data_IF_693677992527
#
_entry.id   IF_693677992527
#
_cell.length_a   1.000
_cell.length_b   1.000
_cell.length_c   1.000
_cell.angle_alpha   90.00
_cell.angle_beta   90.00
_cell.angle_gamma   90.00
#
_symmetry.space_group_name_H-M   'P 1'
#
loop_
_entity.id
_entity.type
_entity.pdbx_description
1 polymer ?
#
# COMPACT_ATOMS: atom_id res chain seq x y z
N UNK A 1 -36.46 -34.53 22.67
CA UNK A 1 -36.43 -34.13 21.49
C UNK A 1 -36.23 -33.33 21.03
N UNK A 2 -37.23 -32.23 21.08
CA UNK A 2 -36.87 -31.03 20.63
C UNK A 2 -36.00 -30.07 21.33
N UNK A 3 -35.77 -29.96 22.32
CA UNK A 3 -34.43 -29.17 23.11
C UNK A 3 -33.32 -29.76 22.55
N UNK A 4 -32.45 -31.11 21.90
CA UNK A 4 -31.74 -31.64 21.36
C UNK A 4 -31.74 -31.13 20.12
N UNK A 5 -32.88 -30.94 19.30
CA UNK A 5 -32.56 -30.38 17.83
C UNK A 5 -32.08 -29.11 17.67
N UNK A 6 -33.07 -28.20 18.73
CA UNK A 6 -32.39 -26.68 18.74
C UNK A 6 -31.30 -26.56 19.45
N UNK A 7 -30.41 -27.59 20.06
CA UNK A 7 -29.33 -27.32 20.50
C UNK A 7 -28.12 -27.36 19.50
N UNK A 8 -28.89 -28.13 18.67
CA UNK A 8 -27.43 -28.82 17.66
C UNK A 8 -28.09 -27.88 16.30
N UNK A 9 -28.77 -27.52 16.21
CA UNK A 9 -29.03 -26.00 15.73
C UNK A 9 -28.02 -24.57 15.51
N UNK A 10 -28.26 -24.24 17.11
CA UNK A 10 -27.33 -23.55 17.53
C UNK A 10 -25.94 -23.42 17.57
N UNK A 11 -25.41 -24.53 17.62
CA UNK A 11 -24.10 -24.74 17.60
C UNK A 11 -23.65 -24.76 15.97
N UNK A 12 -24.61 -25.38 15.68
CA UNK A 12 -23.97 -25.84 13.75
C UNK A 12 -24.12 -24.36 13.18
N UNK A 13 -24.91 -23.11 13.47
CA UNK A 13 -24.94 -21.72 13.69
C UNK A 13 -23.92 -21.12 14.09
N UNK A 14 -23.27 -21.47 15.07
CA UNK A 14 -22.30 -20.59 15.91
C UNK A 14 -20.70 -21.10 14.77
N UNK A 15 -20.59 -22.16 14.63
CA UNK A 15 -19.83 -23.09 13.60
C UNK A 15 -19.46 -21.80 12.41
N UNK A 16 -20.60 -21.98 11.07
CA UNK A 16 -20.73 -21.12 10.63
C UNK A 16 -20.45 -19.95 10.43
N UNK A 17 -21.12 -19.18 11.45
CA UNK A 17 -20.58 -17.66 11.77
C UNK A 17 -18.95 -17.37 12.03
N UNK A 18 -18.70 -18.48 12.76
CA UNK A 18 -16.87 -17.86 12.85
C UNK A 18 -15.95 -18.53 11.81
N UNK A 19 -16.61 -19.38 10.71
CA UNK A 19 -15.76 -19.92 9.93
C UNK A 19 -15.92 -18.70 8.64
N UNK A 20 -17.11 -17.86 8.38
CA UNK A 20 -17.67 -16.96 7.95
C UNK A 20 -16.20 -15.66 8.17
N UNK A 21 -16.43 -15.51 9.42
CA UNK A 21 -15.62 -13.94 9.91
C UNK A 21 -14.17 -14.62 9.87
N UNK A 22 -13.64 -16.00 9.63
CA UNK A 22 -12.48 -16.25 9.54
C UNK A 22 -11.79 -15.92 8.12
N UNK A 23 -12.66 -16.02 7.02
CA UNK A 23 -12.65 -16.08 5.72
C UNK A 23 -12.58 -14.60 5.40
N UNK A 24 -13.65 -13.54 5.82
CA UNK A 24 -13.36 -12.51 5.69
C UNK A 24 -12.54 -11.47 6.49
N UNK A 25 -11.76 -11.98 7.78
CA UNK A 25 -10.82 -11.13 7.99
C UNK A 25 -9.36 -11.56 7.49
N UNK A 26 -9.41 -12.81 6.77
CA UNK A 26 -8.45 -13.06 6.57
C UNK A 26 -7.91 -11.85 5.41
N UNK A 27 -6.58 -11.31 5.77
CA UNK A 27 -5.97 -10.30 4.68
C UNK A 27 -5.83 -11.17 3.27
N UNK A 28 -6.29 -10.94 2.33
CA UNK A 28 -5.79 -11.28 0.85
C UNK A 28 -4.29 -11.13 1.02
N UNK A 29 -3.81 -12.79 1.02
CA UNK A 29 -2.99 -13.18 0.65
C UNK A 29 -2.74 -13.42 -1.12
N UNK A 30 -3.04 -11.95 -1.63
CA UNK A 30 -2.38 -11.51 -2.87
C UNK A 30 -1.20 -12.90 -2.67
N UNK A 31 -1.09 -13.95 -3.74
CA UNK A 31 -0.11 -14.89 -4.01
C UNK A 31 0.55 -13.93 -5.30
N UNK A 32 1.53 -13.24 -4.92
CA UNK A 32 2.23 -12.32 -5.61
C UNK A 32 3.40 -13.38 -6.34
N UNK A 33 3.51 -13.65 -7.22
CA UNK A 33 4.47 -14.86 -8.01
C UNK A 33 5.46 -14.16 -7.70
N UNK A 34 6.26 -14.94 -6.32
CA UNK A 34 7.79 -13.88 -6.10
C UNK A 34 8.59 -14.08 -7.42
N UNK A 35 8.80 -13.44 -8.12
CA UNK A 35 9.85 -13.77 -9.52
C UNK A 35 11.28 -13.65 -8.86
N UNK A 36 11.43 -14.94 -8.91
CA UNK A 36 12.71 -15.23 -8.07
C UNK A 36 14.15 -15.09 -8.51
N UNK A 37 14.16 -14.03 -9.37
CA UNK A 37 15.44 -13.35 -9.72
C UNK A 37 14.59 -11.95 -10.43
N UNK A 38 14.86 -10.92 -10.00
CA UNK A 38 14.40 -9.86 -10.69
C UNK A 38 15.56 -9.93 -11.77
N UNK A 39 14.72 -9.67 -12.96
CA UNK A 39 15.85 -9.62 -14.45
C UNK A 39 16.85 -9.06 -14.08
N UNK A 40 17.94 -8.54 -14.19
CA UNK A 40 18.97 -7.66 -14.44
C UNK A 40 19.38 -6.03 -14.61
N UNK A 41 18.06 -6.14 -15.23
CA UNK A 41 17.31 -4.83 -15.82
C UNK A 41 16.56 -4.52 -15.48
N UNK A 42 15.71 -4.97 -14.35
CA UNK A 42 14.55 -4.68 -13.61
C UNK A 42 14.38 -3.19 -12.94
N UNK A 43 15.13 -2.79 -12.54
CA UNK A 43 15.38 -1.17 -11.99
C UNK A 43 15.21 -0.01 -13.27
N UNK A 44 15.52 -0.27 -14.07
CA UNK A 44 15.57 0.18 -15.62
C UNK A 44 14.62 0.46 -16.10
N UNK A 45 13.57 -0.59 -16.25
CA UNK A 45 12.36 -1.21 -16.59
C UNK A 45 11.18 -0.12 -16.30
N UNK A 46 11.21 -0.48 -14.42
CA UNK A 46 10.85 0.68 -13.61
C UNK A 46 11.02 1.72 -13.83
N UNK A 47 12.10 1.87 -13.72
CA UNK A 47 12.41 3.67 -13.81
C UNK A 47 12.21 4.28 -14.70
N UNK A 48 12.32 3.50 -16.27
CA UNK A 48 11.59 4.28 -17.50
C UNK A 48 9.93 4.78 -17.19
N UNK A 49 9.20 3.64 -16.84
CA UNK A 49 7.95 3.43 -16.19
C UNK A 49 7.12 4.67 -16.09
N UNK A 50 8.12 4.54 -14.62
CA UNK A 50 8.20 5.99 -13.52
C UNK A 50 7.73 7.32 -14.38
N UNK A 51 8.92 7.45 -15.46
CA UNK A 51 9.27 8.83 -15.82
C UNK A 51 8.05 9.37 -17.09
N UNK A 52 7.86 7.75 -17.92
CA UNK A 52 6.92 8.05 -18.91
C UNK A 52 5.39 7.97 -18.10
N UNK A 53 4.66 7.76 -17.81
CA UNK A 53 3.74 7.78 -16.58
C UNK A 53 3.65 9.17 -15.64
N UNK A 54 4.83 9.88 -15.52
CA UNK A 54 4.91 10.94 -14.68
C UNK A 54 4.50 10.56 -13.50
N UNK A 55 4.66 9.43 -12.98
CA UNK A 55 4.42 8.81 -11.69
C UNK A 55 4.31 10.36 -10.33
N UNK A 56 6.14 10.42 -10.46
CA UNK A 56 6.31 11.55 -9.31
C UNK A 56 5.95 12.99 -9.46
N UNK A 57 5.15 13.13 -10.56
CA UNK A 57 4.47 14.13 -10.96
C UNK A 57 2.83 14.47 -10.09
N UNK A 58 2.82 12.70 -10.41
CA UNK A 58 1.29 12.81 -10.02
C UNK A 58 0.92 12.32 -8.56
N UNK A 59 2.15 11.84 -7.97
CA UNK A 59 2.22 11.55 -6.18
C UNK A 59 2.28 13.27 -6.01
N UNK A 60 3.28 14.63 -6.06
CA UNK A 60 3.36 15.35 -5.58
C UNK A 60 1.39 15.76 -6.00
N UNK A 61 1.51 16.43 -7.09
CA UNK A 61 0.08 17.02 -7.12
C UNK A 61 -1.19 16.31 -5.97
N UNK A 62 -1.29 14.92 -6.23
CA UNK A 62 -1.98 14.62 -5.24
C UNK A 62 -2.14 14.86 -3.63
N UNK A 63 -1.04 14.90 -3.66
CA UNK A 63 -0.30 15.20 -2.20
C UNK A 63 -0.86 16.39 -1.39
N UNK A 64 -0.24 17.38 -2.34
CA UNK A 64 -0.86 18.53 -2.27
C UNK A 64 -2.52 18.88 -2.35
N UNK A 65 -3.21 18.03 -3.01
CA UNK A 65 -4.39 18.22 -2.77
C UNK A 65 -4.60 18.03 -1.79
N UNK A 66 -4.32 16.57 -1.08
CA UNK A 66 -4.42 16.19 -0.09
C UNK A 66 -4.24 17.05 1.63
N UNK A 67 -3.57 18.34 1.33
CA UNK A 67 -3.31 19.84 2.01
C UNK A 67 -2.09 18.87 3.20
N UNK A 68 -0.98 18.36 2.56
CA UNK A 68 0.31 17.96 2.19
C UNK A 68 1.20 19.00 1.76
N UNK A 69 2.47 18.68 2.46
CA UNK A 69 3.83 20.24 1.64
C UNK A 69 5.41 19.35 1.59
N UNK A 70 4.80 18.01 0.18
CA UNK A 70 5.88 17.57 -0.30
C UNK A 70 7.04 18.63 -1.00
N UNK A 71 8.30 17.91 -0.46
CA UNK A 71 9.50 18.20 -1.86
C UNK A 71 8.90 17.93 -3.15
N UNK A 72 10.31 18.65 -3.95
CA UNK A 72 9.75 18.77 -5.68
C UNK A 72 10.37 17.23 -5.77
N UNK A 73 11.07 16.47 -5.20
CA UNK A 73 11.59 15.31 -5.41
C UNK A 73 11.47 14.04 -4.60
N UNK A 74 11.38 13.09 -5.04
CA UNK A 74 10.78 11.78 -4.66
C UNK A 74 12.14 10.65 -4.50
N UNK A 75 12.31 9.93 -3.84
CA UNK A 75 13.37 9.23 -3.87
C UNK A 75 12.58 7.55 -4.20
N UNK A 76 13.52 6.81 -4.79
CA UNK A 76 12.83 5.79 -5.29
C UNK A 76 14.49 4.47 -5.07
N UNK A 77 14.24 3.31 -4.34
CA UNK A 77 15.20 2.22 -4.09
C UNK A 77 14.24 1.34 -4.68
N UNK A 78 14.66 0.32 -6.25
CA UNK A 78 14.07 -0.56 -6.75
C UNK A 78 14.60 -1.68 -7.04
N UNK A 79 14.83 -2.51 -6.22
CA UNK A 79 15.19 -3.89 -5.93
C UNK A 79 14.91 -5.03 -6.50
N UNK A 80 13.39 -5.30 -6.33
CA UNK A 80 12.42 -6.35 -6.93
C UNK A 80 10.94 -5.83 -6.86
N UNK A 81 10.42 -6.79 -7.44
CA UNK A 81 8.83 -6.35 -7.67
C UNK A 81 7.90 -6.75 -5.74
N UNK A 82 9.09 -7.11 -4.84
CA UNK A 82 8.45 -7.03 -3.49
C UNK A 82 9.17 -6.16 -2.85
N UNK A 83 10.43 -5.70 -3.11
CA UNK A 83 10.68 -4.78 -2.28
C UNK A 83 11.31 -4.01 -3.46
N UNK A 84 10.18 -3.13 -3.27
CA UNK A 84 10.54 -1.69 -3.74
C UNK A 84 9.87 -0.54 -2.79
N UNK A 85 11.33 0.69 -2.22
CA UNK A 85 10.44 1.84 -1.60
C UNK A 85 10.87 3.09 -2.58
N UNK A 86 9.12 4.31 -1.81
CA UNK A 86 9.53 5.48 -2.40
C UNK A 86 9.96 5.97 -0.76
N UNK A 87 10.80 6.65 -0.94
CA UNK A 87 11.12 7.94 0.22
C UNK A 87 10.38 9.53 -0.57
N UNK A 88 9.57 10.40 0.59
CA UNK A 88 8.69 11.40 0.45
C UNK A 88 9.39 12.41 1.84
N UNK A 89 9.97 13.45 1.50
CA UNK A 89 10.33 14.27 2.23
C UNK A 89 8.76 15.24 2.35
N UNK A 90 8.51 15.44 3.79
CA UNK A 90 7.24 16.86 3.76
C UNK A 90 7.91 17.87 4.74
N UNK A 91 7.82 18.99 4.54
CA UNK A 91 7.90 20.14 5.50
C UNK A 91 7.31 20.55 6.59
N UNK A 92 6.06 19.68 7.09
CA UNK A 92 4.90 20.29 8.05
C UNK A 92 4.92 18.77 9.10
N UNK A 93 5.53 18.97 10.23
CA UNK A 93 6.12 18.40 11.11
C UNK A 93 4.59 18.14 12.02
N UNK A 94 3.85 19.10 11.62
CA UNK A 94 2.44 19.31 12.68
C UNK A 94 1.57 18.00 12.42
N UNK A 95 1.83 17.51 11.35
CA UNK A 95 0.64 16.73 10.61
C UNK A 95 1.58 14.76 10.96
N UNK A 96 1.98 14.81 11.35
CA UNK A 96 2.89 13.47 11.31
C UNK A 96 2.76 12.74 12.20
N UNK A 97 1.42 11.85 12.19
CA UNK A 97 0.72 10.44 13.05
C UNK A 97 0.38 9.60 12.01
N UNK A 98 0.64 8.49 12.43
CA UNK A 98 0.50 6.92 12.37
C UNK A 98 -0.62 7.15 10.75
N UNK A 99 -1.78 7.99 10.83
CA UNK A 99 -2.54 8.28 9.76
C UNK A 99 -2.07 8.27 8.59
N UNK A 100 -0.73 9.51 8.86
CA UNK A 100 -0.43 10.07 7.53
C UNK A 100 0.41 9.27 6.99
N UNK A 101 1.22 8.28 7.57
CA UNK A 101 1.63 7.58 6.53
C UNK A 101 1.08 6.56 6.01
N UNK A 102 -0.50 5.92 6.39
CA UNK A 102 -1.12 5.09 6.19
C UNK A 102 -1.75 6.16 4.63
N UNK A 103 -2.52 7.02 4.95
CA UNK A 103 -3.14 8.10 4.03
C UNK A 103 -2.11 8.38 2.84
N UNK A 104 -0.77 8.63 3.22
CA UNK A 104 -0.22 8.46 2.06
C UNK A 104 0.67 7.48 1.34
N UNK A 105 -0.01 6.23 2.03
CA UNK A 105 0.63 5.23 1.30
C UNK A 105 -0.75 5.04 0.20
N UNK A 106 -1.90 5.07 0.81
CA UNK A 106 -2.99 4.62 0.15
C UNK A 106 -3.42 5.62 -1.17
N UNK A 107 -2.93 6.80 -1.02
CA UNK A 107 -2.39 7.84 -2.51
C UNK A 107 -1.43 7.59 -3.61
N UNK A 108 -0.45 6.56 -2.73
CA UNK A 108 0.91 5.75 -3.96
C UNK A 108 0.10 5.03 -4.47
N UNK A 109 -0.54 3.99 -3.62
CA UNK A 109 -1.25 3.07 -4.25
C UNK A 109 -2.17 2.95 -5.34
N UNK A 110 -2.68 3.82 -5.02
CA UNK A 110 -4.29 4.50 -5.96
C UNK A 110 -3.21 5.06 -7.36
N UNK A 111 -2.38 5.55 -7.18
CA UNK A 111 -1.55 6.27 -8.59
C UNK A 111 -0.76 5.05 -9.12
N UNK A 112 0.08 4.23 -8.31
CA UNK A 112 0.52 2.83 -8.85
C UNK A 112 -0.26 1.71 -9.45
N UNK A 113 -1.50 1.60 -9.16
CA UNK A 113 -2.14 0.75 -9.50
C UNK A 113 -3.01 1.25 -10.88
N UNK A 114 -3.59 2.66 -11.00
CA UNK A 114 -3.71 3.70 -12.05
C UNK A 114 -2.34 3.33 -13.60
N UNK A 115 -1.37 3.19 -13.06
CA UNK A 115 -0.19 3.60 -14.10
C UNK A 115 0.47 1.56 -14.15
N UNK A 116 -0.17 0.96 -13.85
CA UNK A 116 0.20 -0.36 -14.32
C UNK A 116 1.51 -0.61 -13.71
N UNK A 117 1.89 -0.19 -11.72
CA UNK A 117 3.01 -0.01 -11.14
C UNK A 117 2.65 -1.36 -10.63
N UNK A 118 4.02 -1.62 -10.06
CA UNK A 118 4.04 -2.58 -8.50
C UNK A 118 3.87 -1.40 -7.45
N UNK A 119 3.30 -2.23 -6.44
CA UNK A 119 3.17 -0.98 -5.47
C UNK A 119 4.30 -1.01 -4.63
N UNK A 120 4.46 0.40 -3.98
CA UNK A 120 5.72 0.77 -3.20
C UNK A 120 5.48 0.68 -1.25
N UNK A 121 6.57 0.22 -1.11
CA UNK A 121 6.51 0.75 0.43
C UNK A 121 6.78 2.07 0.67
N UNK A 122 5.84 2.80 0.90
CA UNK A 122 6.01 4.53 1.70
C UNK A 122 7.13 4.30 2.75
N UNK A 123 7.83 5.35 2.88
CA UNK A 123 9.01 6.07 4.07
C UNK A 123 8.48 7.56 4.03
N UNK A 124 8.28 8.02 5.08
CA UNK A 124 7.92 9.23 5.02
C UNK A 124 8.77 10.33 6.19
N UNK A 125 9.50 10.87 5.39
CA UNK A 125 10.92 11.66 6.27
C UNK A 125 9.96 13.22 6.57
N UNK A 126 10.21 13.53 7.71
CA UNK A 126 10.29 14.56 7.79
C UNK A 126 11.29 15.51 7.80
N UNK A 127 11.52 16.82 6.91
CA UNK A 127 12.65 18.10 6.66
C UNK A 127 12.15 19.00 7.51
N UNK A 128 12.76 19.79 8.42
CA UNK A 128 12.60 20.75 9.01
C UNK A 128 13.24 21.96 7.91
N UNK A 129 12.22 23.16 7.81
CA UNK A 129 12.56 24.26 7.12
C UNK A 129 13.39 25.58 7.84
N UNK A 130 14.52 25.33 7.69
CA UNK A 130 15.67 25.91 7.95
C UNK A 130 15.58 27.13 7.45
#
# INVERSE_FOLDING_TARGET
MRGLIKGLFMLFSLIVITAALIKYNQPSIIEKTIQKNPDTNYSEEIGGKLQNTNFTKKIIVALRAAGYFPDSTIGYLIESPSNQLITIQLHNLDKLEKSTESEIQSIVNSIAETNDLQLFMVNVRLTDVH
#
